data_IF_995559819066
#
_entry.id   IF_995559819066
#
_cell.length_a   1.000
_cell.length_b   1.000
_cell.length_c   1.000
_cell.angle_alpha   90.00
_cell.angle_beta   90.00
_cell.angle_gamma   90.00
#
_symmetry.space_group_name_H-M   'P 1'
#
loop_
_entity.id
_entity.type
_entity.pdbx_description
1 polymer ?
#
# COMPACT_ATOMS: atom_id res chain seq x y z
N UNK A 1 16.49 -14.68 8.33
CA UNK A 1 18.11 -14.91 7.55
C UNK A 1 17.96 -16.50 7.12
N UNK A 2 17.71 -16.73 6.07
CA UNK A 2 17.90 -17.96 5.08
C UNK A 2 18.97 -18.61 5.36
N UNK A 3 18.93 -20.15 5.29
CA UNK A 3 20.49 -20.33 5.34
C UNK A 3 21.04 -20.75 3.86
N UNK A 4 20.11 -20.59 2.69
CA UNK A 4 20.14 -20.59 1.37
C UNK A 4 21.07 -19.40 0.46
N UNK A 5 20.94 -17.94 1.32
CA UNK A 5 21.43 -16.76 0.80
C UNK A 5 22.82 -16.77 2.19
N UNK A 6 23.62 -17.89 2.74
CA UNK A 6 24.27 -17.40 4.00
C UNK A 6 26.05 -16.98 3.27
N UNK A 7 25.99 -17.29 1.95
CA UNK A 7 27.21 -16.97 1.22
C UNK A 7 27.08 -15.94 0.12
N UNK A 8 25.48 -15.98 -0.51
CA UNK A 8 25.22 -15.31 -1.65
C UNK A 8 24.47 -14.11 -1.09
N UNK A 9 23.13 -13.49 -2.31
CA UNK A 9 23.22 -11.81 -1.92
C UNK A 9 22.04 -12.00 -1.48
N UNK A 10 21.60 -12.30 -0.73
CA UNK A 10 20.11 -12.02 0.02
C UNK A 10 19.23 -11.23 -0.86
N UNK A 11 17.78 -11.68 -1.38
CA UNK A 11 16.97 -10.97 -1.66
C UNK A 11 16.46 -10.05 -0.40
N UNK A 12 15.68 -8.00 -0.87
CA UNK A 12 15.47 -7.47 -0.86
C UNK A 12 13.74 -7.27 -1.50
N UNK A 13 12.83 -6.92 0.29
CA UNK A 13 12.05 -6.75 -0.30
C UNK A 13 11.51 -5.22 -0.17
N UNK A 14 10.88 -4.65 -0.90
CA UNK A 14 10.37 -2.83 -0.13
C UNK A 14 8.77 -2.85 -0.95
N UNK A 15 8.26 -2.73 0.45
CA UNK A 15 6.52 -2.37 -0.21
C UNK A 15 6.45 -0.82 -0.52
N UNK A 16 5.31 -0.73 -1.21
CA UNK A 16 5.32 0.50 -2.42
C UNK A 16 3.72 0.80 -1.91
N UNK A 17 3.44 2.40 -1.73
CA UNK A 17 1.69 2.60 -2.11
C UNK A 17 2.32 3.66 -2.96
N UNK A 18 1.33 3.90 -3.78
CA UNK A 18 0.79 4.41 -5.18
C UNK A 18 -0.32 4.05 -5.46
N UNK A 19 -0.96 5.28 -6.08
CA UNK A 19 -2.51 5.68 -6.66
C UNK A 19 -3.55 4.77 -5.93
N UNK A 20 -3.31 4.86 -4.36
CA UNK A 20 -4.12 4.30 -3.41
C UNK A 20 -3.76 2.77 -2.85
N UNK A 21 -2.97 2.02 -3.95
CA UNK A 21 -2.65 0.91 -4.05
C UNK A 21 -1.28 0.05 -3.39
N UNK A 22 -1.45 -0.72 -2.64
CA UNK A 22 -0.10 -1.17 -2.07
C UNK A 22 0.57 -2.49 -2.91
N UNK A 23 1.76 -2.82 -3.37
CA UNK A 23 2.54 -4.20 -3.56
C UNK A 23 3.58 -3.96 -3.18
N UNK A 24 4.48 -5.32 -2.67
CA UNK A 24 5.55 -5.82 -2.93
C UNK A 24 6.40 -6.08 -3.69
N UNK A 25 7.55 -5.27 -3.59
CA UNK A 25 7.89 -5.93 -5.25
C UNK A 25 9.78 -6.65 -4.10
N UNK A 26 10.10 -7.43 -4.77
CA UNK A 26 11.24 -8.92 -4.03
C UNK A 26 12.45 -8.79 -5.12
N UNK A 27 13.33 -8.21 -4.87
CA UNK A 27 14.41 -7.96 -5.69
C UNK A 27 15.80 -9.10 -5.23
N UNK A 28 15.98 -9.83 -6.15
CA UNK A 28 16.79 -10.98 -6.34
C UNK A 28 18.07 -10.92 -6.78
N UNK A 29 18.91 -11.53 -6.43
CA UNK A 29 19.85 -12.05 -7.44
C UNK A 29 20.93 -13.62 -6.73
N UNK A 30 20.23 -14.94 -7.49
CA UNK A 30 20.48 -15.51 -7.57
C UNK A 30 22.10 -16.36 -7.13
N UNK A 31 22.72 -17.31 -6.77
CA UNK A 31 23.59 -18.08 -7.33
C UNK A 31 24.20 -18.57 -8.90
N UNK A 32 25.55 -17.44 -9.36
CA UNK A 32 25.66 -17.52 -10.99
C UNK A 32 25.91 -19.36 -10.86
N UNK A 33 25.49 -19.72 -12.26
CA UNK A 33 25.84 -21.12 -12.29
C UNK A 33 27.49 -21.49 -12.98
N UNK A 34 28.08 -20.04 -12.76
CA UNK A 34 29.89 -20.77 -12.51
C UNK A 34 30.08 -22.06 -11.36
N UNK A 35 30.70 -22.93 -11.94
CA UNK A 35 31.34 -24.06 -11.39
C UNK A 35 32.00 -24.00 -10.10
N UNK A 36 33.02 -23.13 -10.19
CA UNK A 36 33.78 -22.18 -9.36
C UNK A 36 33.31 -22.41 -7.78
N UNK A 37 34.12 -23.65 -7.34
CA UNK A 37 34.37 -23.85 -5.92
C UNK A 37 32.47 -25.02 -5.82
N UNK A 38 32.26 -25.28 -6.87
CA UNK A 38 31.18 -26.14 -6.60
C UNK A 38 31.52 -27.25 -6.06
N UNK A 39 30.20 -28.19 -5.16
CA UNK A 39 30.68 -29.35 -4.19
C UNK A 39 29.57 -30.36 -4.12
N UNK A 40 29.79 -31.11 -3.72
CA UNK A 40 28.20 -32.50 -3.82
C UNK A 40 27.07 -31.96 -4.79
N UNK A 41 25.96 -31.59 -4.09
CA UNK A 41 24.45 -31.40 -5.35
C UNK A 41 24.62 -29.75 -5.87
N UNK A 42 25.93 -29.08 -5.46
CA UNK A 42 26.65 -27.65 -6.18
C UNK A 42 27.13 -28.05 -7.47
N UNK A 43 27.56 -29.64 -7.69
CA UNK A 43 28.09 -29.80 -9.03
C UNK A 43 27.51 -29.80 -9.92
N UNK A 44 27.75 -29.72 -11.65
CA UNK A 44 27.24 -30.12 -12.52
C UNK A 44 26.72 -31.23 -12.80
N UNK A 45 25.54 -31.18 -12.65
CA UNK A 45 24.68 -32.79 -12.78
C UNK A 45 24.56 -33.61 -13.96
N UNK A 46 25.41 -32.47 -14.98
CA UNK A 46 24.95 -33.16 -16.51
C UNK A 46 23.53 -33.37 -16.84
N UNK A 47 22.77 -32.70 -16.29
CA UNK A 47 21.48 -32.53 -16.41
C UNK A 47 20.84 -31.04 -17.80
N UNK A 48 21.91 -30.34 -18.03
CA UNK A 48 21.71 -28.94 -18.71
C UNK A 48 21.73 -27.91 -17.95
N UNK A 49 21.34 -27.98 -16.89
CA UNK A 49 20.73 -26.93 -15.87
C UNK A 49 22.65 -26.38 -15.57
N UNK A 50 23.36 -26.67 -15.30
CA UNK A 50 24.64 -26.30 -14.62
C UNK A 50 24.60 -26.48 -13.33
N UNK A 51 26.25 -25.47 -12.75
CA UNK A 51 26.30 -25.86 -11.33
C UNK A 51 25.57 -24.89 -10.68
N UNK A 52 25.37 -25.26 -9.25
CA UNK A 52 24.76 -24.95 -8.02
C UNK A 52 22.96 -24.72 -8.59
N UNK A 53 22.81 -25.85 -9.42
CA UNK A 53 20.91 -25.66 -9.54
C UNK A 53 20.39 -26.45 -8.23
N UNK A 54 20.94 -26.98 -7.51
CA UNK A 54 20.16 -27.33 -5.83
C UNK A 54 20.26 -26.12 -5.25
N UNK A 55 21.42 -24.95 -5.19
CA UNK A 55 21.08 -23.64 -4.20
C UNK A 55 20.01 -23.24 -4.87
N UNK A 56 20.33 -22.94 -6.22
CA UNK A 56 19.01 -21.66 -6.91
C UNK A 56 17.85 -22.07 -7.00
N UNK A 57 17.26 -23.57 -6.71
CA UNK A 57 15.65 -24.09 -6.26
C UNK A 57 15.66 -24.05 -4.96
N UNK A 58 16.95 -24.30 -4.36
CA UNK A 58 16.64 -23.86 -2.56
C UNK A 58 16.78 -22.08 -2.40
N UNK A 59 17.15 -21.55 -3.55
CA UNK A 59 16.59 -19.73 -3.06
C UNK A 59 15.82 -19.65 -3.74
N UNK A 60 15.16 -20.14 -4.89
CA UNK A 60 13.47 -20.15 -5.14
C UNK A 60 12.65 -20.20 -4.57
N UNK A 61 12.48 -21.64 -3.48
CA UNK A 61 12.19 -21.78 -2.59
C UNK A 61 11.89 -20.74 -1.52
N UNK A 62 13.04 -20.27 -1.06
CA UNK A 62 13.13 -19.36 0.18
C UNK A 62 12.63 -17.68 -0.38
N UNK A 63 12.38 -17.33 -1.69
CA UNK A 63 11.82 -16.24 -2.31
C UNK A 63 10.20 -16.86 -2.08
N UNK A 64 9.43 -17.63 -2.45
CA UNK A 64 7.88 -17.62 -2.59
C UNK A 64 7.69 -17.95 -0.94
N UNK A 65 8.24 -18.46 -0.29
CA UNK A 65 8.49 -17.98 1.34
C UNK A 65 8.42 -16.50 2.01
N UNK A 66 9.09 -16.32 1.39
CA UNK A 66 9.38 -14.78 1.31
C UNK A 66 8.71 -13.89 1.28
N UNK A 67 7.48 -14.26 0.17
CA UNK A 67 6.84 -13.62 -1.07
C UNK A 67 5.67 -13.29 0.08
N UNK A 68 5.38 -14.98 1.18
CA UNK A 68 4.54 -15.28 1.68
C UNK A 68 4.47 -14.09 3.29
N UNK A 69 5.20 -14.32 3.54
CA UNK A 69 5.65 -13.39 5.07
C UNK A 69 5.50 -12.52 4.42
N UNK A 70 5.29 -11.53 3.12
CA UNK A 70 5.66 -10.21 2.95
C UNK A 70 3.63 -9.68 2.90
N UNK A 71 2.95 -10.64 1.94
CA UNK A 71 2.18 -10.50 2.15
C UNK A 71 1.07 -10.27 3.41
N UNK A 72 1.23 -11.32 4.14
CA UNK A 72 0.97 -11.67 5.60
C UNK A 72 1.51 -10.26 6.62
N UNK A 73 2.68 -9.84 6.73
CA UNK A 73 2.84 -8.31 7.08
C UNK A 73 2.51 -7.38 6.84
N UNK A 74 1.96 -6.85 5.41
CA UNK A 74 1.78 -6.04 4.53
C UNK A 74 0.28 -5.76 4.83
N UNK A 75 -0.41 -6.91 4.84
CA UNK A 75 -1.87 -7.16 4.31
C UNK A 75 -2.59 -6.77 3.37
N UNK A 76 -1.73 -7.02 1.95
CA UNK A 76 -1.22 -7.20 0.37
C UNK A 76 -1.34 -8.27 -0.18
N UNK A 77 -1.78 -8.60 -1.20
CA UNK A 77 -1.64 -10.02 -1.81
C UNK A 77 -0.78 -9.71 -2.88
N UNK A 78 -0.32 -8.35 -2.84
CA UNK A 78 0.06 -8.02 -4.19
C UNK A 78 1.79 -8.07 -4.38
N UNK A 79 2.35 -9.18 -4.82
CA UNK A 79 4.22 -8.73 -4.66
C UNK A 79 4.44 -9.47 -6.75
N UNK A 80 5.38 -8.50 -6.72
CA UNK A 80 6.13 -8.47 -7.69
C UNK A 80 7.83 -9.02 -6.99
N UNK A 81 8.10 -10.02 -7.92
CA UNK A 81 9.24 -10.86 -7.88
C UNK A 81 10.57 -10.46 -8.79
N UNK A 82 11.24 -9.76 -8.79
CA UNK A 82 12.19 -9.12 -9.89
C UNK A 82 14.09 -9.81 -9.85
N UNK A 83 14.14 -9.92 -10.85
CA UNK A 83 16.65 -9.97 -10.40
C UNK A 83 17.01 -10.91 -11.64
N UNK A 84 17.65 -10.99 -10.98
CA UNK A 84 19.13 -12.49 -11.87
C UNK A 84 18.54 -13.42 -11.12
N UNK A 85 17.81 -14.60 -11.97
CA UNK A 85 17.74 -15.81 -11.37
C UNK A 85 18.53 -16.61 -11.58
N UNK A 86 19.44 -16.51 -12.57
CA UNK A 86 20.63 -17.06 -13.22
C UNK A 86 20.06 -18.56 -13.49
N UNK A 87 18.87 -18.38 -14.11
CA UNK A 87 18.57 -19.63 -14.74
C UNK A 87 17.44 -19.45 -15.55
N UNK A 88 17.55 -20.43 -17.00
CA UNK A 88 16.78 -20.39 -17.62
C UNK A 88 15.12 -20.74 -17.80
N UNK A 89 14.53 -20.73 -18.52
CA UNK A 89 12.88 -20.57 -18.09
C UNK A 89 12.55 -22.37 -17.75
N UNK A 90 13.31 -23.04 -18.32
CA UNK A 90 12.92 -24.56 -17.94
C UNK A 90 13.98 -24.95 -17.14
N UNK A 91 14.69 -24.31 -16.32
CA UNK A 91 15.38 -25.25 -15.09
C UNK A 91 14.59 -24.96 -13.98
N UNK A 92 14.81 -26.04 -12.70
CA UNK A 92 14.34 -26.51 -11.57
C UNK A 92 13.86 -25.09 -10.79
N UNK A 93 14.77 -24.29 -10.49
CA UNK A 93 14.59 -22.76 -9.78
C UNK A 93 13.42 -22.25 -10.39
N UNK A 94 12.93 -21.72 -12.03
CA UNK A 94 12.02 -21.35 -12.21
C UNK A 94 10.85 -22.24 -12.51
N UNK A 95 11.10 -23.43 -12.48
CA UNK A 95 10.11 -24.29 -12.24
C UNK A 95 9.28 -24.64 -10.90
N UNK A 96 10.39 -24.41 -9.57
CA UNK A 96 9.71 -23.99 -8.10
C UNK A 96 9.09 -22.82 -8.17
N UNK A 97 9.46 -21.52 -8.80
CA UNK A 97 8.50 -20.83 -8.57
C UNK A 97 7.17 -20.73 -9.30
N UNK A 98 6.87 -21.16 -10.49
CA UNK A 98 6.10 -21.31 -11.41
C UNK A 98 4.80 -22.15 -10.41
N UNK A 99 5.48 -23.61 -9.84
CA UNK A 99 4.39 -24.36 -9.31
C UNK A 99 4.36 -23.49 -8.03
N UNK A 100 4.47 -22.65 -7.35
CA UNK A 100 4.35 -21.50 -6.36
C UNK A 100 2.87 -21.06 -6.47
N UNK A 101 3.36 -19.57 -6.17
CA UNK A 101 1.86 -18.89 -6.63
C UNK A 101 2.35 -17.57 -7.09
N UNK A 102 3.56 -17.98 -7.87
CA UNK A 102 3.90 -17.14 -8.96
C UNK A 102 3.82 -17.30 -10.70
N UNK A 103 3.33 -16.11 -11.11
CA UNK A 103 3.18 -16.16 -12.63
C UNK A 103 4.47 -15.89 -12.98
N UNK A 104 5.20 -16.70 -14.05
CA UNK A 104 6.16 -15.96 -14.93
C UNK A 104 5.76 -14.89 -15.88
N UNK A 105 5.89 -13.47 -15.90
CA UNK A 105 5.54 -12.33 -17.14
C UNK A 105 6.51 -12.75 -17.95
N UNK A 106 8.09 -12.76 -18.16
CA UNK A 106 7.97 -12.63 -19.00
C UNK A 106 7.48 -13.69 -20.08
N UNK A 107 7.85 -15.36 -19.69
CA UNK A 107 7.06 -16.84 -20.84
C UNK A 107 5.44 -16.03 -21.00
N UNK A 108 4.79 -14.91 -19.89
CA UNK A 108 3.25 -14.61 -20.32
C UNK A 108 3.57 -13.57 -21.57
N UNK A 109 4.28 -12.54 -21.24
CA UNK A 109 3.75 -11.27 -22.14
C UNK A 109 5.55 -11.08 -23.55
N UNK A 110 6.14 -11.95 -23.30
CA UNK A 110 7.03 -11.64 -24.13
C UNK A 110 7.00 -13.13 -25.31
N UNK A 111 7.22 -12.41 -26.58
CA UNK A 111 8.04 -14.16 -28.03
C UNK A 111 9.08 -14.75 -27.31
N UNK A 112 8.80 -16.12 -27.06
CA UNK A 112 10.20 -16.73 -27.59
C UNK A 112 11.52 -16.44 -27.93
N UNK A 113 11.20 -15.78 -28.95
CA UNK A 113 12.50 -15.02 -30.05
C UNK A 113 13.00 -13.98 -29.48
N UNK A 114 12.05 -13.08 -28.84
CA UNK A 114 12.87 -11.86 -27.63
C UNK A 114 12.95 -12.58 -26.31
N UNK A 115 12.70 -13.82 -25.95
CA UNK A 115 13.27 -14.17 -24.62
C UNK A 115 14.54 -14.36 -24.58
N UNK A 116 15.46 -13.15 -24.11
CA UNK A 116 17.00 -13.11 -23.63
C UNK A 116 17.27 -12.00 -22.68
N UNK A 117 18.13 -11.84 -22.76
CA UNK A 117 18.23 -10.82 -21.31
C UNK A 117 19.76 -10.62 -21.20
N UNK A 118 20.97 -12.03 -21.92
CA UNK A 118 22.27 -11.85 -21.79
C UNK A 118 22.83 -12.49 -23.14
N UNK A 119 23.34 -12.37 -23.84
CA UNK A 119 24.59 -13.05 -24.81
C UNK A 119 25.41 -13.43 -24.73
N UNK A 120 26.09 -14.47 -23.94
CA UNK A 120 27.68 -15.00 -23.69
C UNK A 120 27.86 -16.22 -24.67
N UNK A 121 28.45 -16.01 -25.39
CA UNK A 121 29.93 -16.75 -26.41
C UNK A 121 29.06 -17.11 -27.44
N UNK A 122 28.20 -16.15 -27.65
CA UNK A 122 26.90 -15.86 -28.57
C UNK A 122 26.13 -17.05 -29.09
N UNK A 123 25.87 -17.30 -27.75
CA UNK A 123 24.54 -18.09 -27.36
C UNK A 123 23.80 -16.97 -26.31
N UNK A 124 22.66 -16.66 -26.56
CA UNK A 124 21.21 -15.84 -26.08
C UNK A 124 20.91 -16.90 -25.17
N UNK A 125 20.73 -16.22 -24.05
CA UNK A 125 19.77 -16.92 -22.87
C UNK A 125 19.42 -15.63 -22.06
N UNK A 126 18.39 -16.08 -21.08
CA UNK A 126 17.29 -15.85 -20.29
C UNK A 126 17.52 -16.01 -18.49
N UNK A 127 18.33 -15.07 -18.17
CA UNK A 127 18.45 -15.35 -16.79
C UNK A 127 17.65 -13.99 -15.70
N UNK A 128 17.30 -12.98 -16.46
CA UNK A 128 16.41 -11.60 -15.86
C UNK A 128 14.99 -12.48 -15.72
N UNK A 129 14.52 -11.62 -14.76
CA UNK A 129 13.03 -11.87 -15.18
C UNK A 129 12.48 -11.08 -13.81
N UNK A 130 10.61 -11.73 -14.66
CA UNK A 130 9.95 -10.93 -13.41
C UNK A 130 8.74 -12.04 -12.90
N UNK A 131 8.62 -12.27 -12.23
CA UNK A 131 6.94 -12.82 -11.14
C UNK A 131 6.10 -12.06 -10.49
N UNK A 132 4.88 -12.57 -10.71
CA UNK A 132 3.85 -11.85 -9.65
C UNK A 132 3.12 -12.69 -9.24
N UNK A 133 2.30 -11.92 -8.23
CA UNK A 133 0.84 -12.58 -7.95
C UNK A 133 -0.07 -12.89 -8.52
N UNK A 134 -0.97 -13.61 -8.58
CA UNK A 134 -2.35 -13.76 -9.04
C UNK A 134 -2.76 -12.70 -8.91
N UNK A 135 -3.00 -12.29 -7.89
CA UNK A 135 -3.58 -10.35 -7.84
C UNK A 135 -3.13 -9.07 -8.25
N UNK A 136 -1.37 -9.53 -8.30
CA UNK A 136 -0.75 -8.23 -9.23
C UNK A 136 -0.77 -8.32 -10.38
N UNK A 137 -0.83 -9.59 -11.14
CA UNK A 137 -0.55 -10.00 -12.26
C UNK A 137 -2.30 -9.64 -13.30
N UNK A 138 -3.32 -9.47 -12.02
CA UNK A 138 -4.47 -8.53 -13.13
C UNK A 138 -4.02 -7.04 -12.60
N UNK A 139 -3.05 -6.73 -12.60
CA UNK A 139 -2.52 -4.98 -12.41
C UNK A 139 -1.71 -4.84 -14.01
N UNK A 140 -0.68 -5.76 -14.06
CA UNK A 140 0.14 -5.92 -15.36
C UNK A 140 -0.29 -5.53 -16.38
N UNK A 141 0.34 -4.51 -16.66
CA UNK A 141 -0.48 -4.01 -18.47
C UNK A 141 0.19 -4.57 -19.48
N UNK A 142 1.84 -4.79 -19.44
CA UNK A 142 2.61 -5.44 -20.31
C UNK A 142 4.21 -5.92 -19.65
N UNK A 143 4.97 -6.49 -20.35
CA UNK A 143 6.04 -6.71 -19.83
C UNK A 143 7.09 -6.78 -21.32
N UNK A 144 8.12 -6.21 -21.50
CA UNK A 144 8.85 -6.01 -22.22
C UNK A 144 10.76 -6.25 -21.61
N UNK A 145 11.14 -6.67 -22.35
CA UNK A 145 12.85 -6.95 -22.17
C UNK A 145 13.36 -5.59 -23.33
N UNK A 146 13.85 -4.53 -22.81
CA UNK A 146 14.55 -3.90 -23.61
C UNK A 146 15.85 -3.94 -24.15
N UNK A 147 16.14 -4.39 -25.09
CA UNK A 147 17.13 -4.70 -25.91
C UNK A 147 18.27 -3.73 -26.34
N UNK A 148 19.23 -3.36 -25.46
CA UNK A 148 20.13 -2.20 -25.26
C UNK A 148 21.26 -2.40 -25.34
N UNK A 149 21.34 -3.89 -24.31
CA UNK A 149 22.86 -4.20 -23.75
C UNK A 149 23.07 -5.39 -24.27
N UNK A 150 22.51 -6.52 -24.25
CA UNK A 150 22.89 -8.14 -24.84
C UNK A 150 23.48 -8.30 -25.87
N UNK A 151 22.92 -7.57 -26.85
CA UNK A 151 23.45 -7.62 -28.44
C UNK A 151 24.24 -6.27 -28.62
N UNK A 152 25.01 -5.90 -28.10
CA UNK A 152 25.71 -4.28 -28.19
C UNK A 152 27.72 -5.56 -28.18
N UNK A 153 27.95 -5.10 -28.90
CA UNK A 153 29.59 -5.62 -28.52
C UNK A 153 30.46 -5.10 -27.45
N UNK A 154 30.97 -6.17 -27.08
CA UNK A 154 31.53 -6.21 -25.72
C UNK A 154 32.65 -4.96 -25.61
N UNK A 155 32.98 -4.74 -26.39
CA UNK A 155 34.03 -3.34 -26.67
C UNK A 155 33.52 -1.75 -26.45
N UNK A 156 32.40 -1.97 -26.28
CA UNK A 156 30.98 -0.73 -25.55
C UNK A 156 30.67 -1.18 -24.21
N UNK A 157 30.83 -1.80 -23.79
CA UNK A 157 30.57 -2.22 -22.17
C UNK A 157 31.25 -1.47 -21.74
N UNK A 158 30.54 -1.12 -20.09
CA UNK A 158 30.70 0.05 -18.41
C UNK A 158 31.40 -0.61 -18.12
N UNK A 159 32.34 -1.43 -18.32
CA UNK A 159 33.59 -2.26 -17.53
C UNK A 159 35.26 -1.80 -17.54
N UNK A 160 35.43 -0.59 -18.74
CA UNK A 160 36.31 -0.22 -18.62
C UNK A 160 37.18 0.59 -17.72
N UNK A 161 36.59 1.36 -16.86
CA UNK A 161 36.75 2.42 -15.60
C UNK A 161 37.56 1.70 -14.80
N UNK A 162 37.25 0.19 -14.33
CA UNK A 162 38.08 -0.54 -12.86
C UNK A 162 38.92 -1.62 -13.39
N UNK A 163 40.22 -1.17 -13.47
CA UNK A 163 41.08 -2.23 -13.95
C UNK A 163 41.23 -3.39 -12.50
N UNK A 164 40.31 -4.67 -12.48
CA UNK A 164 40.64 -5.49 -12.02
C UNK A 164 42.36 -6.57 -12.37
N UNK A 165 42.74 -6.61 -11.35
CA UNK A 165 44.02 -7.78 -11.78
C UNK A 165 43.31 -8.86 -12.27
N UNK A 166 42.35 -9.11 -12.18
CA UNK A 166 42.18 -10.57 -12.49
C UNK A 166 41.62 -10.42 -13.96
N UNK A 167 40.71 -9.78 -14.10
CA UNK A 167 40.12 -9.54 -15.88
C UNK A 167 41.38 -10.19 -16.73
N UNK A 168 40.98 -10.25 -18.06
CA UNK A 168 41.52 -10.73 -18.67
C UNK A 168 42.22 -9.43 -19.67
N UNK A 169 43.47 -9.11 -19.77
CA UNK A 169 44.21 -8.08 -20.85
C UNK A 169 43.28 -7.41 -21.79
N UNK A 170 42.21 -8.39 -22.80
CA UNK A 170 41.28 -7.78 -23.93
C UNK A 170 40.50 -6.80 -23.33
N UNK A 171 40.17 -6.55 -22.00
CA UNK A 171 38.73 -5.93 -21.75
C UNK A 171 38.92 -4.58 -21.61
N UNK A 172 40.26 -3.73 -21.84
CA UNK A 172 41.40 -2.23 -21.62
C UNK A 172 40.79 -1.57 -22.70
N UNK A 173 40.65 -0.18 -22.02
CA UNK A 173 41.22 0.56 -22.47
C UNK A 173 40.42 1.23 -24.28
N UNK A 174 39.17 1.01 -24.21
CA UNK A 174 39.01 2.07 -25.42
C UNK A 174 37.86 2.99 -25.35
N UNK A 175 38.66 4.00 -26.00
CA UNK A 175 37.97 5.51 -26.08
C UNK A 175 36.65 5.84 -26.18
N UNK A 176 35.16 5.01 -26.42
CA UNK A 176 34.33 4.91 -27.00
C UNK A 176 33.17 4.55 -25.95
N UNK A 177 32.94 5.71 -25.00
CA UNK A 177 31.74 6.05 -24.50
C UNK A 177 30.97 6.66 -25.35
N UNK A 178 29.56 6.01 -25.27
CA UNK A 178 28.75 6.62 -25.93
C UNK A 178 27.68 7.35 -25.08
N UNK A 179 27.44 8.63 -24.89
CA UNK A 179 26.28 9.05 -24.53
C UNK A 179 24.90 8.91 -24.68
N UNK A 180 24.97 7.66 -25.00
CA UNK A 180 23.31 7.07 -25.08
C UNK A 180 23.10 6.24 -24.20
N UNK A 181 21.43 5.28 -24.15
CA UNK A 181 21.62 4.44 -23.30
C UNK A 181 21.95 2.68 -23.43
N UNK A 182 22.81 2.64 -24.64
CA UNK A 182 23.20 1.58 -25.23
C UNK A 182 24.45 0.88 -24.32
N UNK A 183 24.44 0.01 -24.19
CA UNK A 183 25.92 -0.77 -23.70
C UNK A 183 26.04 -0.34 -21.75
N UNK A 184 25.25 -0.38 -21.78
CA UNK A 184 25.04 0.08 -19.92
C UNK A 184 25.49 -1.06 -19.03
N UNK A 185 25.23 -1.84 -19.34
CA UNK A 185 25.22 -3.31 -18.55
C UNK A 185 25.23 -4.04 -20.04
N UNK A 186 25.72 -5.19 -19.08
CA UNK A 186 26.34 -6.88 -19.94
C UNK A 186 24.50 -7.45 -20.04
N UNK A 187 23.50 -7.20 -19.77
CA UNK A 187 22.37 -7.73 -19.41
C UNK A 187 21.30 -6.65 -20.04
N UNK A 188 20.30 -6.97 -20.81
CA UNK A 188 18.89 -6.31 -21.04
C UNK A 188 18.47 -6.02 -19.78
N UNK A 189 17.58 -4.58 -19.41
CA UNK A 189 16.53 -4.64 -18.62
C UNK A 189 15.03 -5.33 -18.53
N UNK A 190 14.16 -5.39 -17.82
CA UNK A 190 13.09 -6.03 -18.01
C UNK A 190 12.08 -5.07 -17.28
N UNK A 191 10.98 -4.55 -18.35
CA UNK A 191 10.44 -3.39 -18.13
C UNK A 191 9.10 -4.15 -17.43
N UNK A 192 8.72 -3.91 -16.28
CA UNK A 192 6.83 -4.55 -16.11
C UNK A 192 5.99 -2.46 -16.23
N UNK A 193 4.85 -2.82 -16.93
CA UNK A 193 3.88 -2.01 -16.70
C UNK A 193 2.87 -2.02 -15.99
N UNK A 194 2.49 -1.30 -14.85
CA UNK A 194 1.71 -1.97 -14.05
C UNK A 194 0.80 -0.78 -14.07
N UNK A 195 -0.74 -1.19 -13.64
CA UNK A 195 -2.00 -0.27 -13.92
C UNK A 195 -2.68 -0.32 -11.89
N UNK A 196 -1.64 0.40 -11.35
CA UNK A 196 -2.11 0.85 -10.01
C UNK A 196 -3.66 1.16 -9.77
N UNK A 197 -4.72 0.77 -8.72
CA UNK A 197 -5.86 1.39 -8.80
C UNK A 197 -6.18 1.09 -7.34
N UNK A 198 -5.91 1.39 -6.10
CA UNK A 198 -6.17 1.25 -4.66
C UNK A 198 -7.51 1.78 -4.67
N UNK A 199 -7.97 1.33 -3.36
CA UNK A 199 -9.38 2.12 -2.50
C UNK A 199 -9.01 2.63 -1.82
N UNK A 200 -9.56 3.82 -1.96
CA UNK A 200 -9.71 5.26 -1.28
C UNK A 200 -10.83 5.25 -0.89
N UNK A 201 -10.85 5.76 0.81
CA UNK A 201 -12.13 5.96 1.82
C UNK A 201 -12.20 6.74 2.39
N UNK A 202 -13.27 7.51 2.80
CA UNK A 202 -13.30 8.56 3.95
C UNK A 202 -13.52 7.91 5.22
N UNK A 203 -12.08 8.56 5.97
CA UNK A 203 -12.23 8.40 7.67
C UNK A 203 -12.31 9.56 8.43
N UNK A 204 -12.64 9.52 9.95
CA UNK A 204 -12.37 10.84 10.88
C UNK A 204 -11.89 10.31 11.68
N UNK A 205 -10.87 11.07 12.27
CA UNK A 205 -10.55 10.89 13.86
C UNK A 205 -11.26 11.99 14.57
N UNK A 206 -11.02 11.93 16.25
CA UNK A 206 -11.51 12.58 17.22
C UNK A 206 -10.14 13.45 17.57
N UNK A 207 -9.02 13.33 16.74
CA UNK A 207 -7.89 13.66 17.38
C UNK A 207 -7.50 14.24 15.96
N UNK A 208 -6.42 15.88 16.28
CA UNK A 208 -6.14 16.41 15.39
C UNK A 208 -4.94 15.92 14.18
N UNK A 209 -4.33 14.79 15.31
CA UNK A 209 -3.44 14.04 14.48
C UNK A 209 -3.96 12.69 13.60
N UNK A 210 -5.24 12.76 13.35
CA UNK A 210 -5.45 12.25 12.65
C UNK A 210 -5.33 10.04 13.68
N UNK A 211 -4.96 10.29 14.75
CA UNK A 211 -4.64 9.10 15.13
C UNK A 211 -6.16 8.55 15.70
N UNK A 212 -5.87 6.79 15.59
CA UNK A 212 -7.31 6.09 15.06
C UNK A 212 -7.99 6.19 14.41
N UNK A 213 -7.92 6.40 13.19
CA UNK A 213 -9.04 6.61 12.41
C UNK A 213 -10.21 5.55 12.83
N UNK A 214 -11.40 6.21 12.48
CA UNK A 214 -12.60 5.32 12.21
C UNK A 214 -13.41 5.92 10.98
N UNK A 215 -13.75 5.01 10.37
CA UNK A 215 -14.31 5.09 8.94
C UNK A 215 -15.68 6.05 8.87
N UNK A 216 -15.93 6.86 8.00
CA UNK A 216 -16.78 7.82 7.99
C UNK A 216 -18.01 7.13 7.59
N UNK A 217 -18.01 6.01 6.73
CA UNK A 217 -19.69 5.36 6.28
C UNK A 217 -20.35 4.68 7.09
N UNK A 218 -21.39 4.94 7.12
CA UNK A 218 -22.43 4.74 8.17
C UNK A 218 -22.37 5.34 9.42
N UNK A 219 -21.10 6.46 9.90
CA UNK A 219 -20.73 6.43 11.37
C UNK A 219 -21.95 7.51 11.30
N UNK A 220 -22.31 7.78 12.90
CA UNK A 220 -23.09 8.84 13.75
C UNK A 220 -21.73 9.48 14.50
N UNK A 221 -22.15 10.79 14.44
CA UNK A 221 -20.53 12.02 14.29
C UNK A 221 -21.18 13.25 15.10
N UNK A 222 -20.74 13.51 15.99
CA UNK A 222 -21.30 14.76 17.04
C UNK A 222 -20.02 15.66 17.45
N UNK A 223 -20.17 17.01 17.61
CA UNK A 223 -18.84 18.05 17.68
C UNK A 223 -18.06 18.04 16.83
N UNK A 224 -16.50 17.87 17.71
CA UNK A 224 -15.35 17.81 16.51
C UNK A 224 -14.63 16.89 16.26
N UNK A 225 -15.13 17.07 14.62
CA UNK A 225 -13.88 16.10 14.19
C UNK A 225 -13.07 16.02 13.12
N UNK A 226 -12.31 15.52 12.55
CA UNK A 226 -11.00 15.86 11.89
C UNK A 226 -11.31 14.54 10.69
N UNK A 227 -12.60 14.72 9.46
CA UNK A 227 -12.73 14.40 8.63
C UNK A 227 -11.49 13.82 7.33
N UNK A 228 -10.67 12.85 6.93
CA UNK A 228 -9.68 13.18 5.73
C UNK A 228 -10.18 11.50 4.68
N UNK A 229 -8.93 11.87 3.78
CA UNK A 229 -9.02 10.55 2.95
C UNK A 229 -8.06 9.49 3.47
N UNK A 230 -8.51 8.53 3.61
CA UNK A 230 -7.51 6.97 3.78
C UNK A 230 -7.18 6.30 2.32
N UNK A 231 -6.11 5.80 2.36
CA UNK A 231 -4.99 5.52 3.30
C UNK A 231 -4.27 7.02 3.41
N UNK A 232 -3.99 7.17 5.15
CA UNK A 232 -3.20 8.14 5.35
C UNK A 232 -1.83 8.14 4.45
N UNK A 233 -1.54 9.02 3.82
CA UNK A 233 -0.22 9.06 2.86
C UNK A 233 1.06 8.25 3.36
N UNK A 234 2.23 7.45 2.87
CA UNK A 234 2.43 7.47 1.42
C UNK A 234 1.46 7.20 0.38
N UNK A 235 1.27 7.62 -0.61
CA UNK A 235 0.75 6.61 -2.14
C UNK A 235 -0.67 7.21 -2.30
N UNK A 236 -1.41 8.39 -1.85
CA UNK A 236 -2.27 8.80 -3.24
C UNK A 236 -1.89 9.70 -3.91
N UNK A 237 -0.78 9.79 -4.18
CA UNK A 237 -0.41 10.60 -5.39
C UNK A 237 -1.25 11.46 -6.18
N UNK A 238 -1.97 12.54 -5.26
CA UNK A 238 -3.16 13.30 -5.91
C UNK A 238 -1.89 14.40 -6.28
N UNK A 239 -2.83 15.02 -7.33
CA UNK A 239 -2.09 16.57 -7.93
C UNK A 239 -3.06 17.87 -6.92
N UNK A 240 -4.48 17.10 -6.44
CA UNK A 240 -5.78 17.87 -5.58
C UNK A 240 -6.41 17.06 -5.17
N UNK A 241 -7.11 17.06 -4.23
CA UNK A 241 -8.45 16.31 -3.42
C UNK A 241 -9.29 17.64 -3.42
N UNK A 242 -10.70 17.55 -4.07
CA UNK A 242 -12.43 18.04 -3.70
C UNK A 242 -12.19 17.66 -2.97
N UNK A 243 -13.42 18.46 -1.57
CA UNK A 243 -14.35 18.14 -0.33
C UNK A 243 -15.38 18.04 -1.21
N UNK A 244 -16.66 17.57 -1.34
CA UNK A 244 -17.95 17.77 -1.13
C UNK A 244 -18.45 17.83 -0.11
N UNK A 245 -19.70 18.42 0.25
CA UNK A 245 -20.38 18.16 1.29
C UNK A 245 -21.70 18.38 0.83
N UNK A 246 -22.81 17.09 0.95
CA UNK A 246 -24.22 16.89 0.60
C UNK A 246 -23.86 17.44 -1.41
N UNK A 247 -22.83 17.60 -2.09
CA UNK A 247 -23.11 17.59 -3.63
C UNK A 247 -22.41 18.76 -3.55
N UNK A 248 -21.83 19.67 -2.75
CA UNK A 248 -21.57 21.09 -3.05
C UNK A 248 -20.28 21.00 -2.35
N UNK A 249 -19.07 21.69 -3.41
CA UNK A 249 -17.61 21.92 -3.28
C UNK A 249 -17.25 22.34 -2.09
N UNK A 250 -16.76 21.79 -0.88
CA UNK A 250 -16.90 22.46 0.54
C UNK A 250 -15.29 23.19 0.65
N UNK A 251 -14.14 22.21 -0.25
CA UNK A 251 -12.52 22.60 0.01
C UNK A 251 -12.08 21.97 -1.32
N UNK A 252 -10.87 22.17 -1.75
CA UNK A 252 -9.68 22.32 -2.59
C UNK A 252 -8.50 21.59 -1.48
N UNK A 253 -7.74 20.52 -1.48
CA UNK A 253 -6.59 20.47 -0.56
C UNK A 253 -5.73 20.01 -1.64
N UNK A 254 -4.57 20.86 -1.53
CA UNK A 254 -3.30 20.41 -2.48
C UNK A 254 -2.04 19.65 -2.23
N UNK A 255 -2.03 19.56 -0.68
CA UNK A 255 -0.84 18.73 0.02
C UNK A 255 -2.04 17.55 0.79
N UNK A 256 -1.14 16.69 0.93
CA UNK A 256 -1.50 15.47 1.67
C UNK A 256 -0.39 15.60 3.35
N UNK A 257 -1.10 15.23 3.98
CA UNK A 257 -2.27 14.49 3.83
C UNK A 257 -3.81 15.04 3.77
N UNK A 258 -4.88 14.77 3.37
CA UNK A 258 -6.11 15.73 2.45
C UNK A 258 -7.22 15.54 3.75
N UNK A 259 -7.22 16.60 4.40
CA UNK A 259 -8.63 16.94 5.21
C UNK A 259 -9.90 18.16 4.73
N UNK A 260 -10.77 17.36 4.79
CA UNK A 260 -12.18 17.78 4.74
C UNK A 260 -12.21 19.45 4.74
N UNK A 261 -11.29 19.92 6.15
CA UNK A 261 -11.19 21.07 6.68
C UNK A 261 -9.76 21.82 6.19
N UNK A 262 -9.53 21.29 5.84
CA UNK A 262 -7.97 21.34 5.51
C UNK A 262 -6.53 20.95 6.43
N UNK A 263 -5.46 21.20 6.68
CA UNK A 263 -4.52 21.32 7.80
C UNK A 263 -2.95 21.28 7.26
N UNK A 264 -2.50 20.74 8.37
CA UNK A 264 -0.95 21.08 8.20
C UNK A 264 -0.32 19.38 8.19
N UNK A 265 0.60 19.25 7.69
CA UNK A 265 1.25 17.74 7.33
C UNK A 265 1.12 16.70 9.05
N UNK A 266 1.98 17.32 10.29
CA UNK A 266 1.20 16.79 11.42
C UNK A 266 -0.19 17.33 12.13
N UNK A 267 -0.98 17.82 11.58
CA UNK A 267 -2.34 18.58 12.40
C UNK A 267 -3.43 19.13 11.52
N UNK A 268 -4.61 18.07 11.49
CA UNK A 268 -6.03 18.47 10.65
C UNK A 268 -6.24 19.56 11.41
N UNK A 269 -6.78 20.17 10.53
CA UNK A 269 -8.06 21.58 11.51
C UNK A 269 -9.26 21.17 11.58
N UNK A 270 -9.91 21.11 12.80
CA UNK A 270 -11.08 20.75 13.36
C UNK A 270 -12.25 21.38 12.26
N UNK A 271 -13.30 20.15 11.98
CA UNK A 271 -14.82 20.31 11.37
C UNK A 271 -15.79 20.18 12.51
N UNK A 272 -16.26 21.04 13.00
CA UNK A 272 -17.44 21.25 14.00
C UNK A 272 -18.53 20.84 13.43
N UNK A 273 -18.91 19.32 13.82
CA UNK A 273 -20.46 19.12 13.22
C UNK A 273 -21.97 20.21 12.94
N UNK A 274 -21.33 20.92 13.84
CA UNK A 274 -22.60 21.85 14.73
C UNK A 274 -22.56 23.08 13.19
N UNK A 275 -21.91 22.82 12.16
CA UNK A 275 -21.87 23.76 11.01
C UNK A 275 -22.81 23.22 9.92
N UNK A 276 -23.79 22.16 10.08
CA UNK A 276 -24.65 21.50 9.40
C UNK A 276 -25.65 21.27 10.05
N UNK A 277 -26.71 20.83 9.87
CA UNK A 277 -28.13 20.24 10.79
C UNK A 277 -28.14 18.88 10.92
N UNK A 278 -28.90 18.32 11.88
CA UNK A 278 -28.82 16.92 12.34
C UNK A 278 -29.52 16.21 11.20
N UNK A 279 -29.03 14.74 11.11
CA UNK A 279 -29.31 14.45 10.33
C UNK A 279 -28.41 13.54 9.26
N UNK A 280 -28.92 12.79 8.53
CA UNK A 280 -28.07 12.03 7.14
C UNK A 280 -27.32 13.13 6.46
N UNK A 281 -25.87 13.13 5.99
CA UNK A 281 -25.19 13.62 5.14
C UNK A 281 -24.57 13.13 4.47
N UNK A 282 -23.90 13.48 3.21
CA UNK A 282 -22.88 12.86 2.48
C UNK A 282 -21.75 13.56 2.21
N UNK A 283 -20.82 12.94 2.23
CA UNK A 283 -18.97 13.48 2.08
C UNK A 283 -18.59 12.84 0.76
N UNK A 284 -18.02 13.48 -0.26
CA UNK A 284 -17.36 13.14 -1.50
C UNK A 284 -16.17 13.77 -1.48
N UNK A 285 -15.15 12.72 -1.78
CA UNK A 285 -13.35 13.41 -2.01
C UNK A 285 -13.08 12.55 -3.47
N UNK A 286 -12.70 13.38 -3.99
CA UNK A 286 -12.31 13.28 -5.47
C UNK A 286 -10.72 13.92 -5.66
N UNK A 287 -9.71 12.90 -5.68
CA UNK A 287 -8.65 12.97 -5.89
C UNK A 287 -7.96 13.00 -7.36
N UNK A 288 -7.13 13.95 -7.41
CA UNK A 288 -6.73 14.08 -9.27
C UNK A 288 -5.35 13.61 -9.37
N UNK A 289 -5.03 12.70 -10.36
CA UNK A 289 -3.55 11.94 -10.66
C UNK A 289 -3.32 13.30 -11.39
N UNK A 290 -1.75 12.69 -11.36
CA UNK A 290 -1.31 13.58 -11.97
C UNK A 290 -1.47 13.23 -14.02
N UNK A 291 -1.43 11.90 -14.19
CA UNK A 291 -1.99 11.55 -15.81
C UNK A 291 -3.48 12.40 -16.42
N UNK A 292 -4.46 13.08 -15.22
CA UNK A 292 -5.63 13.58 -15.22
C UNK A 292 -6.60 12.85 -15.18
N UNK A 293 -5.96 11.43 -14.19
CA UNK A 293 -7.41 10.43 -14.41
C UNK A 293 -7.82 10.95 -12.48
N UNK A 294 -9.04 10.36 -12.34
CA UNK A 294 -9.49 10.24 -10.77
C UNK A 294 -9.91 9.36 -10.07
N UNK A 295 -9.77 9.68 -8.84
CA UNK A 295 -10.43 8.75 -7.71
C UNK A 295 -10.99 8.93 -6.76
N UNK A 296 -12.23 8.63 -6.55
CA UNK A 296 -13.32 9.11 -6.03
C UNK A 296 -13.43 8.25 -4.40
N UNK A 297 -13.96 8.45 -3.03
CA UNK A 297 -14.55 8.20 -2.44
C UNK A 297 -15.75 8.90 -1.42
N UNK A 298 -16.61 8.07 -1.20
CA UNK A 298 -18.35 8.63 -0.70
C UNK A 298 -18.69 7.75 0.62
N UNK A 299 -18.65 8.62 1.71
CA UNK A 299 -19.38 8.60 2.75
C UNK A 299 -20.72 8.98 2.78
N UNK A 300 -22.34 8.17 3.52
CA UNK A 300 -22.62 8.68 3.76
C UNK A 300 -22.83 8.53 5.69
N UNK A 301 -22.91 9.39 6.41
CA UNK A 301 -22.85 9.33 7.86
C UNK A 301 -24.34 10.07 8.27
N UNK A 302 -24.42 10.08 9.69
CA UNK A 302 -25.24 10.53 10.67
C UNK A 302 -24.77 11.57 11.40
N UNK A 303 -25.08 13.47 11.26
CA UNK A 303 -25.04 14.33 12.24
C UNK A 303 -25.67 14.17 13.34
N UNK A 304 -25.08 14.42 14.55
CA UNK A 304 -26.13 14.74 15.69
C UNK A 304 -25.66 15.55 17.16
N UNK A 305 -25.58 16.51 17.27
CA UNK A 305 -25.17 17.16 17.95
C UNK A 305 -26.26 17.24 19.30
N UNK A 306 -27.44 17.50 18.83
CA UNK A 306 -28.51 17.62 19.75
C UNK A 306 -28.54 16.19 20.43
N UNK A 307 -28.63 16.04 22.15
CA UNK A 307 -29.14 15.20 22.90
C UNK A 307 -30.55 14.67 21.70
N UNK A 308 -30.93 13.27 21.69
CA UNK A 308 -31.46 12.56 21.21
C UNK A 308 -32.70 13.63 21.78
N UNK A 309 -33.95 13.49 20.32
CA UNK A 309 -35.09 13.84 21.28
C UNK A 309 -35.76 13.48 22.81
N UNK A 310 -35.74 13.72 23.43
CA UNK A 310 -36.17 12.82 24.61
C UNK A 310 -35.35 12.89 25.55
N UNK A 311 -33.69 13.26 25.77
CA UNK A 311 -33.15 13.29 26.76
C UNK A 311 -33.23 14.26 27.92
N UNK A 312 -34.17 14.52 28.77
CA UNK A 312 -34.06 15.22 30.00
C UNK A 312 -33.79 14.83 31.35
N UNK A 313 -32.78 15.30 32.22
CA UNK A 313 -32.23 15.19 33.13
C UNK A 313 -32.90 15.02 34.55
N UNK A 314 -32.72 13.88 35.08
CA UNK A 314 -33.72 13.98 36.20
C UNK A 314 -33.05 14.71 37.47
N UNK A 315 -33.83 15.63 38.06
CA UNK A 315 -33.22 16.10 39.46
C UNK A 315 -34.14 15.63 40.46
N UNK A 316 -33.07 16.35 41.26
CA UNK A 316 -34.06 15.27 43.09
C UNK A 316 -34.04 17.18 44.11
N UNK A 317 -34.33 16.88 44.77
CA UNK A 317 -34.91 17.37 46.24
C UNK A 317 -35.18 17.08 47.37
N UNK A 318 -34.16 17.49 48.50
CA UNK A 318 -34.86 16.99 50.10
C UNK A 318 -35.88 17.68 50.50
N UNK A 319 -36.33 18.75 49.67
CA UNK A 319 -37.57 19.53 50.21
C UNK A 319 -38.43 19.43 49.47
N UNK A 320 -39.59 19.20 49.96
CA UNK A 320 -40.89 19.03 49.26
C UNK A 320 -41.31 19.97 48.17
N UNK A 321 -41.05 21.50 48.36
CA UNK A 321 -40.74 22.71 47.60
C UNK A 321 -39.89 22.87 46.26
N UNK A 322 -39.38 21.14 46.34
CA UNK A 322 -38.64 20.79 44.47
C UNK A 322 -37.03 21.80 44.77
N UNK A 323 -36.83 22.74 45.80
CA UNK A 323 -35.88 23.61 45.60
C UNK A 323 -34.93 23.53 46.88
N UNK A 324 -33.77 23.70 46.58
CA UNK A 324 -33.12 24.04 45.27
C UNK A 324 -33.38 22.25 44.60
N UNK A 325 -33.36 22.40 43.62
CA UNK A 325 -32.97 21.91 42.87
C UNK A 325 -31.60 20.94 42.15
N UNK A 326 -30.83 19.83 42.27
CA UNK A 326 -29.65 19.40 42.26
C UNK A 326 -30.17 18.51 41.43
N UNK A 327 -28.45 17.79 40.09
CA UNK A 327 -28.82 16.83 39.29
C UNK A 327 -28.65 15.66 40.18
N UNK A 328 -29.97 14.12 39.61
CA UNK A 328 -29.71 13.25 40.18
C UNK A 328 -28.76 12.59 39.46
N UNK A 329 -28.22 12.92 38.26
CA UNK A 329 -26.98 11.64 37.43
C UNK A 329 -25.65 11.60 39.00
N UNK A 330 -25.36 10.73 39.30
CA UNK A 330 -24.17 10.54 40.35
C UNK A 330 -24.58 10.84 41.85
N UNK A 331 -25.65 11.34 41.98
CA UNK A 331 -26.00 11.88 43.58
C UNK A 331 -26.22 10.83 44.45
N UNK A 332 -25.78 10.63 45.89
CA UNK A 332 -26.07 10.43 46.88
C UNK A 332 -26.75 10.51 47.62
N UNK A 333 -28.34 10.07 47.73
CA UNK A 333 -29.40 11.04 48.55
C UNK A 333 -29.59 10.00 49.82
N UNK A 334 -29.81 10.56 51.03
CA UNK A 334 -30.25 9.74 52.20
C UNK A 334 -31.63 10.70 52.41
N UNK A 335 -32.54 9.45 52.87
CA UNK A 335 -33.83 10.01 53.60
C UNK A 335 -35.07 10.48 51.96
N UNK A 336 -36.15 10.98 52.80
CA UNK A 336 -36.92 11.84 51.81
C UNK A 336 -36.24 12.41 50.81
N UNK A 337 -36.82 11.83 49.63
CA UNK A 337 -36.23 12.33 48.38
C UNK A 337 -36.82 12.98 47.29
N UNK A 338 -37.14 13.44 46.24
CA UNK A 338 -38.20 14.57 45.61
C UNK A 338 -37.46 14.00 44.55
N UNK A 339 -37.73 13.20 43.35
CA UNK A 339 -37.41 12.92 41.86
C UNK A 339 -38.25 13.84 40.92
N UNK A 340 -37.87 14.52 40.26
CA UNK A 340 -38.90 15.42 38.68
C UNK A 340 -37.41 15.41 37.77
N UNK A 341 -38.46 16.08 36.49
CA UNK A 341 -38.03 16.37 35.43
C UNK A 341 -37.69 18.40 35.58
N UNK A 342 -36.92 18.87 35.12
CA UNK A 342 -36.46 20.07 35.35
C UNK A 342 -37.41 21.18 34.63
N UNK A 343 -38.41 22.21 34.84
CA UNK A 343 -39.12 22.46 34.37
C UNK A 343 -38.95 23.35 32.83
N UNK A 344 -37.30 23.40 32.61
CA UNK A 344 -36.85 23.85 31.33
C UNK A 344 -37.46 22.97 29.88
N UNK A 345 -38.86 23.23 29.77
CA UNK A 345 -39.12 22.40 28.71
C UNK A 345 -39.05 23.76 27.23
N UNK A 346 -38.30 23.07 26.54
CA UNK A 346 -38.33 24.59 25.41
C UNK A 346 -39.75 24.76 24.48
N UNK A 347 -40.21 25.98 24.35
CA UNK A 347 -41.19 26.49 23.56
C UNK A 347 -41.55 25.23 22.79
N UNK A 348 -42.89 24.94 22.84
CA UNK A 348 -43.05 23.72 22.21
C UNK A 348 -43.72 22.74 22.86
N UNK A 349 -43.02 22.34 24.14
CA UNK A 349 -43.40 20.95 24.78
C UNK A 349 -44.81 21.06 25.83
N UNK A 350 -45.75 21.68 25.40
CA UNK A 350 -46.70 21.74 26.28
C UNK A 350 -47.65 20.50 26.75
N UNK A 351 -47.47 19.18 25.53
CA UNK A 351 -48.17 18.36 25.45
C UNK A 351 -47.49 16.71 25.97
N UNK A 352 -47.19 16.87 27.33
CA UNK A 352 -47.34 15.34 27.72
C UNK A 352 -48.53 15.18 28.42
N UNK A 353 -48.99 13.94 28.08
CA UNK A 353 -50.36 13.34 28.88
C UNK A 353 -49.74 12.76 29.76
N UNK A 354 -48.20 11.67 29.86
CA UNK A 354 -47.86 11.56 30.79
C UNK A 354 -46.47 11.33 30.97
N UNK A 355 -45.53 11.35 32.18
CA UNK A 355 -44.43 11.18 32.78
C UNK A 355 -44.17 9.67 33.59
N UNK A 356 -43.82 8.70 33.01
CA UNK A 356 -43.33 7.49 33.53
C UNK A 356 -41.69 7.34 34.44
N UNK A 357 -42.12 7.75 35.50
CA UNK A 357 -40.52 6.73 36.22
C UNK A 357 -40.24 5.22 36.55
N UNK A 358 -39.02 4.71 35.98
CA UNK A 358 -39.06 3.68 36.37
C UNK A 358 -37.83 3.64 37.48
N UNK A 359 -37.55 2.60 38.32
CA UNK A 359 -36.85 2.47 39.48
C UNK A 359 -35.93 1.43 39.41
#
# INVERSE_FOLDING_TARGET
EDPSFATDRPAIAHSFVAYGDTFTVINNHFKSKSSRNAEGLDEDQGDGQGAYNARRTAQAAAVLEFAIERMAAVDDPDVLVIGDFNSYSMEDPIATLEAGLLTNLVKKYVSQEDSYSLVFFGAQGLLDGAFATASLEEKVTGLDIWHINADEPRVLQYNDDVVDPAERSSDFNQPVSMADEFSSSDHDPVIVGLQLSGTVSLGYSTENDRSAPSSLIGATVSGRIYPFVLPIDPGLDFTTVDFYLDGALARTEYLAPYDFAGGLLTMATVWDTSSVADGEHTMEAVGHLPDGGTVSASATFTVMNAPAPGAFGLSYSTSTSRTPAEDLADAYVVGDVYIFVDPLFPAGFEDFDKVLFYL
#
